data_IF_693638127175
#
_entry.id   IF_693638127175
#
_cell.length_a   1.000
_cell.length_b   1.000
_cell.length_c   1.000
_cell.angle_alpha   90.00
_cell.angle_beta   90.00
_cell.angle_gamma   90.00
#
_symmetry.space_group_name_H-M   'P 1'
#
loop_
_entity.id
_entity.type
_entity.pdbx_description
1 polymer ?
#
# COMPACT_ATOMS: atom_id res chain seq x y z
N UNK A 1 -0.81 -9.19 5.25
CA UNK A 1 -1.16 -10.68 6.66
C UNK A 1 0.12 -10.44 7.28
N UNK A 2 -0.06 -10.29 8.41
CA UNK A 2 1.03 -10.42 9.32
C UNK A 2 0.73 -10.92 10.97
N UNK A 3 1.51 -11.21 11.90
CA UNK A 3 1.83 -11.93 12.97
C UNK A 3 0.33 -11.24 13.67
N UNK A 4 0.22 -10.29 13.72
CA UNK A 4 -0.54 -9.20 14.60
C UNK A 4 -2.31 -9.79 14.08
N UNK A 5 -2.48 -10.21 13.18
CA UNK A 5 -3.67 -10.44 12.48
C UNK A 5 -3.83 -12.42 12.28
N UNK A 6 -2.34 -13.07 12.84
CA UNK A 6 -2.60 -14.20 13.12
C UNK A 6 -2.72 -14.56 15.08
N UNK A 7 -2.07 -13.51 15.30
CA UNK A 7 -2.42 -13.52 16.66
C UNK A 7 -3.67 -13.41 17.36
N UNK A 8 -4.91 -12.10 16.56
CA UNK A 8 -5.42 -11.84 16.98
C UNK A 8 -6.65 -13.32 16.50
N UNK A 9 -6.51 -13.48 15.55
CA UNK A 9 -7.47 -14.75 14.94
C UNK A 9 -7.16 -15.67 16.31
N UNK A 10 -5.91 -16.10 16.33
CA UNK A 10 -5.46 -17.09 17.32
C UNK A 10 -6.48 -16.95 18.79
N UNK A 11 -6.48 -15.92 19.09
CA UNK A 11 -7.18 -15.69 20.49
C UNK A 11 -8.33 -15.51 20.13
N UNK A 12 -9.68 -15.18 18.77
CA UNK A 12 -10.84 -15.51 18.94
C UNK A 12 -11.17 -16.60 18.65
N UNK A 13 -10.31 -17.71 18.36
CA UNK A 13 -10.52 -19.01 18.22
C UNK A 13 -10.27 -19.99 19.34
N UNK A 14 -9.24 -19.97 20.16
CA UNK A 14 -8.67 -20.23 21.33
C UNK A 14 -10.19 -19.71 22.67
N UNK A 15 -10.09 -18.63 22.50
CA UNK A 15 -11.90 -18.40 23.39
C UNK A 15 -12.74 -18.96 23.07
N UNK A 16 -13.08 -19.11 21.87
CA UNK A 16 -14.50 -19.84 21.29
C UNK A 16 -14.15 -21.62 21.61
N UNK A 17 -12.97 -21.79 22.04
CA UNK A 17 -12.54 -23.13 21.89
C UNK A 17 -12.78 -23.53 23.14
N UNK A 18 -12.36 -22.79 24.15
CA UNK A 18 -12.17 -23.02 25.69
C UNK A 18 -13.89 -22.62 26.47
N UNK A 19 -14.55 -21.65 25.71
CA UNK A 19 -16.07 -21.67 26.68
C UNK A 19 -16.67 -22.80 26.06
N UNK A 20 -16.44 -23.22 24.73
CA UNK A 20 -16.88 -24.55 24.10
C UNK A 20 -16.25 -25.83 25.00
N UNK A 21 -15.50 -26.22 25.09
CA UNK A 21 -14.87 -27.07 26.44
C UNK A 21 -15.37 -26.86 28.02
N UNK A 22 -15.43 -25.53 28.21
CA UNK A 22 -16.28 -25.59 29.49
C UNK A 22 -17.63 -26.00 29.56
N UNK A 23 -18.81 -25.75 28.30
CA UNK A 23 -19.90 -26.14 28.55
C UNK A 23 -20.09 -27.76 28.34
N UNK A 24 -19.16 -28.26 27.59
CA UNK A 24 -18.71 -29.68 27.25
C UNK A 24 -18.43 -30.31 28.46
N UNK A 25 -17.79 -29.69 29.57
CA UNK A 25 -17.59 -30.34 30.78
C UNK A 25 -18.43 -30.19 31.34
N UNK A 26 -19.04 -29.10 31.46
CA UNK A 26 -20.54 -29.35 32.44
C UNK A 26 -21.47 -29.98 32.19
N UNK A 27 -21.46 -30.59 31.06
CA UNK A 27 -22.65 -31.31 29.95
C UNK A 27 -22.06 -33.05 30.23
N UNK A 28 -20.72 -33.25 30.65
CA UNK A 28 -20.41 -34.69 30.62
C UNK A 28 -21.17 -35.26 32.41
N UNK A 29 -21.80 -36.44 32.38
CA UNK A 29 -21.98 -36.68 33.65
C UNK A 29 -20.88 -36.99 34.17
N UNK A 30 -20.72 -35.97 35.51
CA UNK A 30 -19.53 -36.24 36.26
C UNK A 30 -19.62 -37.43 37.24
N UNK A 31 -18.95 -38.37 37.54
CA UNK A 31 -19.16 -40.03 38.13
C UNK A 31 -18.97 -39.52 39.64
N UNK A 32 -18.58 -37.70 40.10
CA UNK A 32 -18.13 -37.62 40.87
C UNK A 32 -19.43 -36.08 41.73
N UNK A 33 -20.18 -36.92 42.48
CA UNK A 33 -21.40 -36.02 43.26
C UNK A 33 -20.57 -35.22 44.25
N UNK A 34 -19.94 -33.91 43.82
CA UNK A 34 -19.90 -33.03 44.98
C UNK A 34 -20.62 -32.04 45.35
N UNK A 35 -21.78 -32.51 46.26
CA UNK A 35 -22.99 -31.98 46.94
C UNK A 35 -22.33 -30.68 47.69
N UNK A 36 -21.42 -30.23 47.60
CA UNK A 36 -21.09 -28.82 48.05
C UNK A 36 -20.07 -28.09 47.03
N UNK A 37 -20.27 -26.68 46.18
CA UNK A 37 -19.57 -25.82 45.78
C UNK A 37 -18.51 -25.14 46.54
N UNK A 38 -17.57 -25.84 46.85
CA UNK A 38 -16.48 -25.59 47.47
C UNK A 38 -15.66 -24.84 46.68
N UNK A 39 -14.82 -23.88 47.52
CA UNK A 39 -14.02 -22.68 46.53
C UNK A 39 -12.66 -23.91 45.76
N UNK A 40 -12.38 -24.89 46.55
CA UNK A 40 -11.44 -25.33 45.56
C UNK A 40 -11.81 -26.36 44.63
N UNK A 41 -13.48 -26.29 44.41
CA UNK A 41 -13.54 -26.72 43.36
C UNK A 41 -13.83 -25.76 41.81
N UNK A 42 -13.93 -24.28 42.66
CA UNK A 42 -13.74 -23.32 41.82
C UNK A 42 -12.36 -22.96 41.22
N UNK A 43 -11.63 -23.10 42.25
CA UNK A 43 -10.05 -23.08 41.65
C UNK A 43 -9.70 -24.45 40.64
N UNK A 44 -9.85 -25.30 40.61
CA UNK A 44 -10.20 -26.11 40.08
C UNK A 44 -10.46 -26.44 38.46
N UNK A 45 -11.70 -26.11 38.63
CA UNK A 45 -12.51 -25.39 37.00
C UNK A 45 -11.53 -24.36 36.52
N UNK A 46 -11.63 -22.98 37.07
CA UNK A 46 -10.34 -22.22 36.66
C UNK A 46 -9.34 -22.39 35.91
N UNK A 47 -8.04 -23.39 37.06
CA UNK A 47 -7.18 -23.95 36.42
C UNK A 47 -6.75 -25.14 35.45
N UNK A 48 -7.93 -25.47 34.84
CA UNK A 48 -8.30 -26.48 34.11
C UNK A 48 -8.75 -25.99 32.72
N UNK A 49 -9.51 -24.51 32.38
CA UNK A 49 -9.98 -23.97 32.13
C UNK A 49 -8.95 -23.23 31.31
N UNK A 50 -8.02 -22.29 32.01
CA UNK A 50 -6.49 -21.65 31.58
C UNK A 50 -5.78 -22.54 30.90
N UNK A 51 -5.71 -23.74 31.72
CA UNK A 51 -4.69 -24.60 30.90
C UNK A 51 -4.98 -25.41 29.52
N UNK A 52 -6.13 -25.51 29.58
CA UNK A 52 -7.04 -26.02 28.11
C UNK A 52 -6.60 -24.66 26.97
N UNK A 53 -6.60 -23.45 27.87
CA UNK A 53 -6.93 -21.94 27.00
C UNK A 53 -5.14 -22.17 26.23
N UNK A 54 -4.37 -22.56 27.35
CA UNK A 54 -2.57 -22.08 26.93
C UNK A 54 -2.44 -22.93 25.59
N UNK A 55 -3.11 -24.00 26.30
CA UNK A 55 -3.08 -25.22 24.98
C UNK A 55 -3.32 -24.84 23.54
N UNK A 56 -4.59 -24.51 23.30
CA UNK A 56 -5.40 -24.01 22.44
C UNK A 56 -4.39 -22.75 22.02
N UNK A 57 -4.58 -21.82 22.99
CA UNK A 57 -3.41 -20.50 21.86
C UNK A 57 -2.32 -20.94 21.40
N UNK A 58 -1.34 -21.83 21.74
CA UNK A 58 -0.07 -21.92 21.78
C UNK A 58 -0.45 -23.09 20.30
N UNK A 59 -1.25 -23.85 20.80
CA UNK A 59 -1.72 -24.72 19.55
C UNK A 59 -1.98 -23.75 17.70
N UNK A 60 -3.24 -23.01 18.02
CA UNK A 60 -3.58 -21.74 17.08
C UNK A 60 -2.43 -20.97 16.83
N UNK A 61 -1.45 -20.50 17.78
CA UNK A 61 -0.39 -20.01 17.22
C UNK A 61 0.40 -20.12 16.97
N UNK A 62 0.89 -21.76 16.86
CA UNK A 62 1.93 -22.42 16.01
C UNK A 62 1.32 -22.63 15.07
N UNK A 63 -0.03 -23.00 14.94
CA UNK A 63 -0.51 -23.27 13.48
C UNK A 63 -0.18 -22.02 12.48
N UNK A 64 -0.58 -20.85 12.76
CA UNK A 64 -0.95 -20.15 12.04
C UNK A 64 0.68 -18.88 12.33
N UNK A 65 1.62 -19.38 13.09
CA UNK A 65 2.84 -18.70 12.82
C UNK A 65 3.75 -19.62 11.70
N UNK A 66 3.39 -20.92 11.89
CA UNK A 66 4.07 -22.22 11.01
C UNK A 66 3.56 -21.83 9.53
N UNK A 67 2.16 -21.44 9.03
CA UNK A 67 1.27 -21.13 8.17
C UNK A 67 2.31 -19.48 7.28
N UNK A 68 2.57 -18.72 8.25
CA UNK A 68 3.29 -17.31 8.03
C UNK A 68 4.91 -18.03 7.43
N UNK A 69 5.23 -18.74 8.37
CA UNK A 69 6.71 -19.23 8.22
C UNK A 69 6.88 -20.08 6.92
N UNK A 70 5.78 -20.67 6.87
CA UNK A 70 5.63 -22.46 5.39
C UNK A 70 4.94 -20.60 4.25
N UNK A 71 4.52 -20.01 4.17
CA UNK A 71 4.23 -18.79 2.94
C UNK A 71 6.10 -18.35 2.87
N UNK A 72 6.41 -19.53 2.71
CA UNK A 72 8.03 -19.34 2.26
C UNK A 72 7.91 -18.77 1.00
N UNK A 73 8.59 -17.99 0.62
CA UNK A 73 8.49 -17.07 -0.43
C UNK A 73 8.30 -17.94 -2.11
N UNK A 74 6.81 -17.65 -2.19
CA UNK A 74 5.95 -18.26 -3.30
C UNK A 74 6.53 -17.64 -4.31
N UNK A 75 7.54 -18.47 -4.51
CA UNK A 75 8.58 -17.97 -5.99
C UNK A 75 7.61 -18.64 -7.39
N UNK A 76 7.04 -17.41 -8.03
CA UNK A 76 6.19 -17.58 -9.48
C UNK A 76 7.13 -17.58 -10.39
N UNK A 77 7.95 -19.04 -10.39
CA UNK A 77 9.20 -18.80 -11.30
C UNK A 77 9.23 -20.30 -12.08
N UNK A 78 9.48 -20.40 -13.43
CA UNK A 78 9.57 -22.02 -13.58
C UNK A 78 10.54 -22.95 -12.99
N UNK A 79 11.18 -23.89 -12.62
CA UNK A 79 12.52 -23.97 -12.71
C UNK A 79 13.74 -23.54 -13.29
N UNK A 80 14.91 -23.26 -12.70
CA UNK A 80 15.92 -22.75 -13.80
C UNK A 80 16.68 -23.72 -14.78
N UNK A 81 16.58 -23.40 -16.14
CA UNK A 81 17.12 -24.40 -16.88
C UNK A 81 15.92 -25.35 -17.24
N UNK A 82 15.07 -24.77 -17.29
CA UNK A 82 13.47 -25.23 -18.21
C UNK A 82 12.91 -24.82 -19.55
N UNK A 83 12.69 -24.82 -20.56
CA UNK A 83 12.50 -24.35 -21.71
C UNK A 83 11.38 -23.02 -20.94
N UNK A 84 10.64 -23.38 -20.16
CA UNK A 84 9.86 -22.21 -19.50
C UNK A 84 10.21 -21.06 -19.13
N UNK A 85 11.45 -21.34 -18.44
CA UNK A 85 12.60 -20.11 -18.10
C UNK A 85 13.31 -19.41 -19.10
N UNK A 86 13.20 -20.29 -19.94
CA UNK A 86 13.65 -19.42 -20.92
C UNK A 86 13.17 -18.35 -22.12
N UNK A 87 11.97 -19.11 -22.31
CA UNK A 87 10.75 -18.55 -23.63
C UNK A 87 9.92 -17.58 -22.53
N UNK A 88 9.21 -18.00 -21.02
CA UNK A 88 8.24 -17.36 -20.99
C UNK A 88 8.50 -17.05 -18.99
N UNK A 89 9.91 -16.50 -18.63
CA UNK A 89 9.62 -16.79 -17.03
C UNK A 89 8.76 -16.24 -16.74
N UNK A 90 8.18 -15.13 -17.02
CA UNK A 90 7.04 -14.19 -16.10
C UNK A 90 5.54 -14.29 -16.53
N UNK A 91 4.91 -15.66 -17.39
CA UNK A 91 3.74 -16.03 -16.95
C UNK A 91 2.83 -16.77 -15.96
N UNK A 92 3.65 -17.51 -14.91
CA UNK A 92 2.89 -17.80 -14.05
C UNK A 92 2.95 -16.90 -12.88
N UNK A 93 3.83 -16.11 -13.30
CA UNK A 93 3.07 -14.39 -12.10
C UNK A 93 2.10 -14.06 -12.20
N UNK A 94 1.86 -13.73 -14.25
CA UNK A 94 1.37 -12.92 -14.80
C UNK A 94 0.05 -13.48 -14.74
N UNK A 95 -0.41 -14.91 -14.61
CA UNK A 95 -1.86 -15.47 -14.07
C UNK A 95 -2.37 -15.42 -13.13
N UNK A 96 -0.97 -15.73 -11.93
CA UNK A 96 -1.54 -15.25 -10.38
C UNK A 96 -1.79 -13.64 -10.17
N UNK A 97 -1.52 -12.81 -11.27
CA UNK A 97 -1.44 -11.51 -11.17
C UNK A 97 -2.95 -11.42 -11.28
N UNK A 98 -3.07 -11.25 -12.84
CA UNK A 98 -4.21 -11.39 -13.34
C UNK A 98 -5.30 -12.25 -13.30
N UNK A 99 -5.56 -13.12 -11.71
CA UNK A 99 -6.45 -13.60 -11.46
C UNK A 99 -8.09 -13.21 -10.78
N UNK A 100 -8.85 -13.18 -11.28
CA UNK A 100 -10.09 -12.27 -11.17
C UNK A 100 -10.25 -12.38 -9.55
N UNK A 101 -10.39 -13.20 -8.52
CA UNK A 101 -10.80 -12.73 -7.05
C UNK A 101 -10.08 -11.56 -6.52
N UNK A 102 -9.79 -10.19 -6.19
CA UNK A 102 -8.71 -9.50 -6.26
C UNK A 102 -8.29 -9.34 -4.38
N UNK A 103 -9.43 -10.48 -3.49
CA UNK A 103 -8.87 -10.83 -2.44
C UNK A 103 -8.26 -12.07 -2.44
N UNK A 104 -8.35 -12.93 -3.20
CA UNK A 104 -6.88 -13.97 -3.24
C UNK A 104 -5.83 -14.00 -2.67
N UNK A 105 -5.33 -14.89 -1.82
CA UNK A 105 -4.49 -15.09 -0.94
C UNK A 105 -2.94 -15.28 -2.38
N UNK A 106 -3.56 -15.88 -3.27
CA UNK A 106 -2.90 -15.96 -4.78
C UNK A 106 -2.07 -14.89 -5.02
N UNK A 107 -3.19 -14.02 -5.22
CA UNK A 107 -3.10 -12.77 -5.73
C UNK A 107 -1.90 -11.46 -5.07
N UNK A 108 -2.06 -11.82 -3.79
CA UNK A 108 -1.14 -11.02 -2.75
C UNK A 108 0.00 -11.15 -2.77
N UNK A 109 0.19 -13.04 -2.63
CA UNK A 109 2.07 -13.52 -2.54
C UNK A 109 2.27 -13.05 -4.44
N UNK A 110 1.62 -13.32 -5.23
CA UNK A 110 2.47 -12.12 -6.57
C UNK A 110 2.81 -11.26 -6.72
N UNK A 111 2.02 -10.21 -6.08
CA UNK A 111 2.37 -8.83 -6.01
C UNK A 111 3.52 -8.54 -4.85
N UNK A 112 3.76 -9.69 -3.83
CA UNK A 112 4.87 -9.29 -3.65
C UNK A 112 6.39 -9.91 -3.88
N UNK A 113 6.15 -10.98 -5.13
CA UNK A 113 7.32 -11.75 -5.15
C UNK A 113 7.22 -10.78 -6.46
N UNK A 114 6.55 -10.14 -6.90
CA UNK A 114 7.10 -9.11 -8.01
C UNK A 114 7.42 -7.99 -7.95
N UNK A 115 7.00 -7.77 -6.40
CA UNK A 115 7.90 -6.30 -5.76
C UNK A 115 9.36 -7.07 -5.26
N UNK A 116 9.35 -8.17 -5.23
CA UNK A 116 10.91 -8.89 -4.74
C UNK A 116 11.32 -8.97 -6.19
N UNK A 117 10.95 -9.54 -7.37
CA UNK A 117 12.19 -9.34 -8.29
C UNK A 117 12.48 -7.56 -9.09
N UNK A 118 11.31 -6.95 -9.06
CA UNK A 118 11.68 -5.75 -9.58
C UNK A 118 12.99 -4.96 -8.69
N UNK A 119 12.79 -5.10 -7.40
CA UNK A 119 14.14 -4.56 -6.12
C UNK A 119 15.50 -5.40 -6.06
N UNK A 120 15.32 -6.78 -6.46
CA UNK A 120 16.42 -7.34 -5.71
C UNK A 120 17.31 -7.87 -7.08
N UNK A 121 18.28 -7.47 -6.81
CA UNK A 121 19.83 -7.23 -8.14
C UNK A 121 20.10 -9.12 -8.16
N UNK A 122 19.45 -10.26 -7.52
CA UNK A 122 19.33 -11.29 -7.36
C UNK A 122 18.78 -11.82 -8.93
N UNK A 123 17.51 -11.77 -9.04
CA UNK A 123 16.98 -12.27 -9.92
C UNK A 123 16.59 -11.30 -11.59
N UNK A 124 18.07 -10.89 -12.15
CA UNK A 124 18.43 -10.30 -12.65
C UNK A 124 17.16 -10.71 -13.91
N UNK A 125 17.72 -12.08 -14.07
CA UNK A 125 17.06 -12.82 -15.54
C UNK A 125 15.66 -12.77 -15.56
N UNK A 126 14.86 -12.54 -14.22
CA UNK A 126 13.56 -12.82 -14.55
C UNK A 126 13.13 -11.15 -14.45
N UNK A 127 13.56 -10.41 -14.11
CA UNK A 127 13.55 -8.79 -14.76
C UNK A 127 13.35 -8.57 -15.96
N UNK A 128 14.39 -9.28 -16.39
CA UNK A 128 15.04 -8.85 -18.00
C UNK A 128 13.80 -9.66 -18.65
N UNK A 129 13.11 -10.77 -18.42
CA UNK A 129 12.04 -11.54 -19.16
C UNK A 129 10.99 -10.34 -18.83
N UNK A 130 10.89 -9.42 -17.72
CA UNK A 130 9.89 -8.33 -18.49
C UNK A 130 10.03 -6.82 -19.45
N UNK A 131 10.98 -7.22 -20.07
CA UNK A 131 11.42 -6.28 -21.12
C UNK A 131 11.81 -7.18 -22.18
N UNK A 132 11.08 -8.31 -22.52
CA UNK A 132 11.33 -8.54 -23.59
C UNK A 132 10.72 -7.93 -24.90
N UNK A 133 11.11 -8.52 -26.24
CA UNK A 133 11.33 -7.45 -27.66
C UNK A 133 9.24 -6.58 -28.01
N UNK A 134 8.30 -7.43 -27.59
CA UNK A 134 7.17 -7.35 -28.20
C UNK A 134 6.69 -5.99 -26.87
N UNK A 135 7.33 -6.07 -25.34
CA UNK A 135 7.23 -5.00 -24.43
C UNK A 135 5.98 -5.44 -24.05
N UNK A 136 4.90 -6.68 -24.14
CA UNK A 136 3.11 -6.80 -23.62
C UNK A 136 3.90 -7.06 -22.46
N UNK A 137 4.68 -7.62 -22.23
CA UNK A 137 4.84 -8.18 -20.68
C UNK A 137 5.05 -6.75 -19.97
N UNK A 138 6.02 -6.21 -20.24
CA UNK A 138 6.27 -4.76 -19.34
C UNK A 138 4.62 -4.33 -18.92
N UNK A 139 3.63 -3.85 -20.01
CA UNK A 139 2.98 -3.22 -20.21
C UNK A 139 1.95 -4.31 -19.62
N UNK A 140 1.56 -5.23 -19.38
CA UNK A 140 0.69 -5.96 -18.20
C UNK A 140 1.10 -6.12 -16.71
N UNK A 141 2.38 -5.97 -16.46
CA UNK A 141 2.72 -6.04 -15.37
C UNK A 141 2.45 -4.12 -14.68
N UNK A 142 2.76 -3.49 -15.31
CA UNK A 142 2.43 -1.98 -14.67
C UNK A 142 1.07 -1.85 -14.64
N UNK A 143 0.11 -2.47 -15.74
CA UNK A 143 -1.19 -2.11 -15.83
C UNK A 143 -1.72 -2.71 -14.37
N UNK A 144 -1.25 -3.87 -14.14
CA UNK A 144 -1.56 -4.79 -12.83
C UNK A 144 -1.20 -4.08 -11.65
N UNK A 145 -0.11 -3.08 -11.55
CA UNK A 145 0.38 -2.47 -10.29
C UNK A 145 -0.37 -0.99 -10.56
N UNK A 146 -0.66 -0.87 -11.61
CA UNK A 146 -1.20 0.76 -11.03
C UNK A 146 -2.75 0.19 -11.06
N UNK A 147 -3.32 -0.63 -11.18
CA UNK A 147 -5.17 -0.76 -10.79
C UNK A 147 -5.30 -0.62 -9.40
N UNK A 148 -4.84 -0.87 -8.28
CA UNK A 148 -4.78 -0.84 -7.17
C UNK A 148 -4.41 0.78 -6.56
N UNK A 149 -3.26 1.58 -7.30
CA UNK A 149 -2.77 2.54 -6.53
C UNK A 149 -4.12 3.74 -7.94
N UNK A 150 -4.67 3.73 -8.45
CA UNK A 150 -5.78 4.16 -8.91
C UNK A 150 -7.10 3.90 -8.50
N UNK A 151 -7.18 2.78 -8.22
CA UNK A 151 -8.31 2.70 -7.01
C UNK A 151 -8.50 3.48 -5.45
N UNK A 152 -7.01 3.22 -5.50
CA UNK A 152 -7.09 4.12 -4.06
C UNK A 152 -7.21 5.61 -4.25
N UNK A 153 -6.52 6.16 -5.34
CA UNK A 153 -6.53 7.83 -5.52
C UNK A 153 -7.76 7.75 -5.58
N UNK A 154 -8.80 7.08 -6.94
CA UNK A 154 -9.93 7.71 -6.80
C UNK A 154 -11.02 7.85 -5.73
N UNK A 155 -11.15 6.82 -4.89
CA UNK A 155 -11.56 6.29 -3.70
C UNK A 155 -11.36 7.57 -2.38
N UNK A 156 -10.22 8.18 -2.55
CA UNK A 156 -9.96 8.90 -1.27
C UNK A 156 -10.23 10.40 -2.22
N UNK A 157 -10.58 10.27 -3.33
CA UNK A 157 -10.76 11.90 -4.37
C UNK A 157 -12.39 11.93 -4.39
N UNK A 158 -13.29 10.70 -4.31
CA UNK A 158 -14.67 10.76 -4.09
C UNK A 158 -15.26 11.58 -2.76
N UNK A 159 -14.43 10.80 -1.54
CA UNK A 159 -14.70 11.35 -0.48
C UNK A 159 -14.88 13.27 -0.51
N UNK A 160 -13.57 13.86 -0.71
CA UNK A 160 -12.99 15.09 -1.09
C UNK A 160 -14.20 15.98 -1.59
N UNK A 161 -15.63 15.34 -2.42
CA UNK A 161 -16.70 16.06 -3.11
C UNK A 161 -17.30 17.33 -2.05
N UNK A 162 -16.80 18.40 -2.26
CA UNK A 162 -17.69 19.96 -2.48
C UNK A 162 -18.97 19.85 -1.12
N UNK A 163 -18.08 20.63 -0.03
CA UNK A 163 -19.20 20.95 0.81
C UNK A 163 -19.38 22.54 -0.05
N UNK A 164 -19.79 22.96 -1.13
CA UNK A 164 -20.49 24.39 -0.99
C UNK A 164 -22.05 24.22 -0.54
N UNK A 165 -22.06 24.33 0.86
CA UNK A 165 -23.48 25.09 1.29
C UNK A 165 -23.21 25.37 2.79
N UNK A 166 -22.55 26.78 3.05
CA UNK A 166 -22.94 27.48 4.23
C UNK A 166 -24.08 27.45 4.76
N UNK A 167 -25.07 26.49 5.77
CA UNK A 167 -25.89 26.45 6.40
C UNK A 167 -26.58 25.57 6.97
N UNK A 168 -25.86 24.18 7.42
CA UNK A 168 -26.16 23.10 8.09
C UNK A 168 -25.16 22.70 8.88
N UNK A 169 -23.51 23.40 9.63
CA UNK A 169 -23.15 23.31 10.26
C UNK A 169 -23.48 22.91 11.73
N UNK A 170 -24.02 22.10 12.41
CA UNK A 170 -23.71 21.54 13.58
C UNK A 170 -24.28 20.40 13.85
N UNK A 171 -24.58 19.47 13.17
CA UNK A 171 -25.44 18.45 13.35
C UNK A 171 -24.38 16.76 13.25
N UNK A 172 -23.26 16.81 12.89
CA UNK A 172 -22.59 15.26 12.08
C UNK A 172 -21.67 15.45 12.90
N UNK A 173 -21.26 15.30 13.69
CA UNK A 173 -20.04 15.25 14.77
C UNK A 173 -19.96 13.74 14.61
N UNK A 174 -20.25 13.18 14.22
CA UNK A 174 -20.65 10.88 13.61
C UNK A 174 -20.47 10.75 12.96
N UNK A 175 -18.68 10.31 12.84
CA UNK A 175 -18.24 9.59 11.51
C UNK A 175 -19.58 9.43 10.48
N UNK A 176 -19.23 10.14 9.52
CA UNK A 176 -19.45 9.80 8.40
C UNK A 176 -19.38 7.97 7.47
N UNK A 177 -20.35 7.63 7.03
CA UNK A 177 -19.99 6.50 6.27
C UNK A 177 -19.10 6.83 5.31
N UNK A 178 -18.94 7.46 4.69
CA UNK A 178 -17.77 7.79 3.52
C UNK A 178 -16.85 7.76 4.03
N UNK A 179 -16.40 8.23 5.41
CA UNK A 179 -15.14 8.40 6.34
C UNK A 179 -14.59 6.73 6.73
N UNK A 180 -15.73 5.93 7.06
CA UNK A 180 -15.14 4.59 7.73
C UNK A 180 -14.93 3.91 6.53
N UNK A 181 -15.76 4.16 4.82
CA UNK A 181 -15.02 3.63 3.78
C UNK A 181 -13.47 3.64 3.35
N UNK A 182 -13.22 5.26 3.93
CA UNK A 182 -11.68 5.81 3.38
C UNK A 182 -10.74 4.26 4.38
N UNK A 183 -11.64 4.36 5.65
CA UNK A 183 -10.44 3.88 6.27
C UNK A 183 -10.36 2.37 6.20
N UNK A 184 -11.35 2.09 5.61
CA UNK A 184 -11.06 0.38 5.51
C UNK A 184 -9.83 0.05 3.87
N UNK A 185 -10.60 1.20 3.28
CA UNK A 185 -9.16 1.32 1.67
C UNK A 185 -7.72 0.80 2.42
N UNK A 186 -7.22 1.91 3.29
CA UNK A 186 -6.32 2.03 3.85
C UNK A 186 -5.77 0.91 4.36
N UNK A 187 -6.23 -0.02 4.67
CA UNK A 187 -5.78 -1.57 5.56
C UNK A 187 -5.38 -2.49 4.33
N UNK A 188 -5.32 -1.92 3.29
CA UNK A 188 -4.64 -2.57 1.94
C UNK A 188 -3.07 -2.22 1.97
N UNK A 189 -2.68 -1.26 2.90
CA UNK A 189 -1.56 -0.74 2.38
C UNK A 189 -0.40 -1.10 1.77
N UNK A 190 -0.43 -2.83 2.66
CA UNK A 190 0.86 -3.50 2.09
C UNK A 190 1.69 -3.64 0.48
N UNK A 191 -0.53 -3.68 -0.35
CA UNK A 191 -0.62 -3.84 -1.61
C UNK A 191 0.08 -2.69 -2.61
N UNK A 192 -0.41 -1.43 -2.08
CA UNK A 192 -0.09 -0.30 -2.66
C UNK A 192 1.37 0.04 -2.21
N UNK A 193 1.71 -0.26 -1.20
CA UNK A 193 3.15 -0.15 -0.76
C UNK A 193 4.34 -1.41 -2.12
N UNK A 194 3.54 -2.35 -2.23
CA UNK A 194 4.32 -3.39 -3.22
C UNK A 194 4.28 -2.81 -4.32
N UNK A 195 2.56 -2.30 -4.91
CA UNK A 195 2.80 -1.92 -6.35
C UNK A 195 3.53 -0.56 -6.83
N UNK A 196 3.05 0.32 -5.84
CA UNK A 196 4.27 1.79 -5.70
C UNK A 196 5.69 1.52 -5.93
N UNK A 197 6.51 0.30 -5.12
CA UNK A 197 7.60 -0.18 -5.05
C UNK A 197 8.25 -1.05 -6.92
N UNK A 198 7.46 -1.68 -6.86
CA UNK A 198 7.19 -2.45 -8.17
C UNK A 198 7.49 -1.77 -9.02
N UNK A 199 6.32 -0.57 -9.39
CA UNK A 199 6.81 0.01 -11.08
C UNK A 199 7.65 1.17 -10.68
N UNK A 200 7.97 1.96 -9.53
CA UNK A 200 9.32 2.84 -9.56
C UNK A 200 10.70 1.74 -9.49
N UNK A 201 10.75 0.78 -9.15
CA UNK A 201 11.82 0.08 -9.44
C UNK A 201 11.99 -0.39 -11.01
N UNK A 202 10.94 -0.67 -11.13
CA UNK A 202 11.18 -1.21 -12.88
C UNK A 202 10.92 -0.52 -13.70
N UNK A 203 10.68 1.08 -13.48
CA UNK A 203 10.90 2.13 -14.60
C UNK A 203 12.04 2.24 -14.14
N UNK A 204 12.84 2.46 -13.13
CA UNK A 204 14.07 2.86 -13.04
C UNK A 204 15.19 2.18 -13.56
N UNK A 205 14.82 0.91 -13.34
CA UNK A 205 15.58 -0.07 -14.11
C UNK A 205 15.85 -0.37 -15.55
N UNK A 206 14.38 0.25 -15.94
CA UNK A 206 14.49 0.43 -17.58
C UNK A 206 14.90 1.15 -17.96
N UNK A 207 16.19 1.75 -17.37
CA UNK A 207 17.05 3.03 -18.07
C UNK A 207 18.22 2.24 -18.36
N UNK A 208 18.85 1.01 -17.35
CA UNK A 208 19.47 0.42 -17.94
C UNK A 208 19.40 -1.10 -18.42
N UNK A 209 18.44 -1.59 -18.07
CA UNK A 209 18.13 -3.28 -18.30
C UNK A 209 17.01 -3.12 -20.07
N UNK A 210 16.45 -1.87 -19.91
CA UNK A 210 15.12 -2.20 -21.12
C UNK A 210 15.84 -1.84 -22.46
N UNK A 211 16.48 -2.93 -23.17
CA UNK A 211 17.49 -2.88 -24.36
C UNK A 211 16.39 -2.49 -25.49
N UNK A 212 15.18 -2.41 -25.52
CA UNK A 212 14.45 -2.36 -26.95
C UNK A 212 13.68 -0.99 -26.31
N UNK A 213 13.83 -0.42 -25.65
CA UNK A 213 12.81 0.58 -25.20
C UNK A 213 11.64 1.09 -25.08
N UNK A 214 10.82 -0.21 -24.88
CA UNK A 214 9.59 -0.35 -24.65
C UNK A 214 9.06 0.08 -23.44
N UNK A 215 10.23 0.33 -22.09
CA UNK A 215 9.39 1.08 -21.17
C UNK A 215 9.09 2.68 -21.29
N UNK A 216 9.92 3.27 -22.46
CA UNK A 216 9.76 5.18 -22.90
C UNK A 216 8.85 4.93 -24.20
N UNK A 217 8.83 4.25 -25.28
CA UNK A 217 8.33 3.92 -26.16
C UNK A 217 6.73 3.38 -26.03
N UNK A 218 6.35 2.37 -25.04
CA UNK A 218 4.59 2.62 -24.71
C UNK A 218 4.21 3.69 -24.12
N UNK A 219 4.64 4.46 -23.36
CA UNK A 219 4.02 5.45 -22.76
C UNK A 219 3.56 5.21 -21.17
N UNK A 220 4.05 3.93 -21.17
CA UNK A 220 4.13 3.45 -19.64
C UNK A 220 4.86 4.40 -18.31
N UNK A 221 6.05 5.05 -18.81
CA UNK A 221 6.80 5.41 -17.99
C UNK A 221 5.82 7.22 -17.33
N UNK A 222 5.27 7.24 -18.16
CA UNK A 222 4.38 8.75 -18.20
C UNK A 222 2.97 8.18 -17.38
N UNK A 223 2.67 7.31 -17.49
CA UNK A 223 1.52 6.43 -16.69
C UNK A 223 1.68 5.96 -15.10
N UNK A 224 2.68 5.50 -14.88
CA UNK A 224 3.40 5.16 -13.63
C UNK A 224 3.36 6.52 -12.75
N UNK A 225 4.71 7.69 -13.70
CA UNK A 225 4.94 8.91 -12.98
C UNK A 225 3.54 9.78 -12.42
N UNK A 226 2.47 9.42 -13.71
CA UNK A 226 0.74 10.15 -13.49
C UNK A 226 0.49 9.54 -12.49
N UNK A 227 0.09 8.31 -12.42
CA UNK A 227 -0.47 7.48 -11.16
C UNK A 227 0.01 7.70 -9.94
N UNK A 228 1.44 7.79 -9.79
CA UNK A 228 2.21 8.02 -8.26
C UNK A 228 1.80 9.25 -7.81
N UNK A 229 1.63 10.31 -8.58
CA UNK A 229 1.59 11.73 -8.19
C UNK A 229 0.20 11.79 -8.17
N UNK A 230 -0.59 11.53 -9.04
CA UNK A 230 -1.91 11.38 -8.53
C UNK A 230 -2.70 10.81 -7.20
N UNK A 231 -2.00 9.60 -6.82
CA UNK A 231 -2.18 8.81 -6.02
C UNK A 231 -1.98 9.59 -4.52
N UNK A 232 -0.27 10.44 -4.54
CA UNK A 232 0.24 10.96 -3.30
C UNK A 232 -0.52 12.30 -3.41
N UNK A 233 -1.05 13.01 -4.32
CA UNK A 233 -1.97 13.94 -4.29
C UNK A 233 -3.40 13.44 -2.97
N UNK A 234 -3.58 12.38 -3.68
CA UNK A 234 -5.17 11.84 -3.01
C UNK A 234 -4.47 11.38 -1.49
N UNK A 235 -3.92 11.03 -1.26
CA UNK A 235 -3.65 11.26 0.40
C UNK A 235 -2.99 11.63 0.82
N UNK A 236 -2.69 13.05 0.41
CA UNK A 236 -2.36 14.26 1.19
C UNK A 236 -3.29 14.77 1.48
N UNK A 237 -4.05 15.08 0.33
CA UNK A 237 -5.67 15.66 0.47
C UNK A 237 -6.30 14.74 1.82
N UNK A 238 -6.42 13.39 1.57
CA UNK A 238 -6.95 13.13 2.58
C UNK A 238 -6.26 13.17 3.92
N UNK A 239 -5.01 13.69 4.54
CA UNK A 239 -4.70 13.58 5.65
C UNK A 239 -4.90 15.29 5.60
N UNK A 240 -5.31 16.08 4.71
CA UNK A 240 -5.91 17.51 5.48
C UNK A 240 -4.83 18.03 4.84
N UNK A 241 -3.47 17.87 4.05
CA UNK A 241 -2.33 19.09 3.57
C UNK A 241 -2.79 19.35 2.47
N UNK A 242 -2.60 20.94 2.21
CA UNK A 242 -3.17 22.23 1.30
C UNK A 242 -2.81 21.39 0.02
N UNK A 243 -3.59 20.89 -1.03
CA UNK A 243 -2.79 20.43 -2.35
C UNK A 243 -2.91 22.14 -3.49
N UNK A 244 -3.34 23.17 -2.87
CA UNK A 244 -3.28 24.25 -3.63
C UNK A 244 -1.77 24.63 -4.65
N UNK A 245 -2.23 24.61 -5.48
CA UNK A 245 -0.79 25.36 -6.11
C UNK A 245 -0.27 26.42 -5.93
N UNK A 246 0.40 27.23 -5.14
CA UNK A 246 1.32 27.67 -4.85
C UNK A 246 1.78 28.11 -6.28
N UNK A 247 1.59 29.84 -6.77
CA UNK A 247 1.88 30.25 -7.76
C UNK A 247 3.54 30.31 -7.83
N UNK A 248 3.98 29.70 -8.69
CA UNK A 248 5.47 29.99 -8.85
C UNK A 248 6.40 30.98 -8.57
N UNK A 249 6.01 32.49 -8.17
CA UNK A 249 6.18 33.59 -8.45
C UNK A 249 7.13 34.08 -6.70
N UNK A 250 7.05 33.50 -5.57
CA UNK A 250 7.52 33.45 -4.84
C UNK A 250 9.20 32.68 -4.29
N UNK A 251 9.35 32.15 -5.15
CA UNK A 251 10.76 31.10 -4.51
C UNK A 251 11.94 31.33 -5.59
N UNK A 252 11.82 32.80 -5.47
CA UNK A 252 13.15 33.74 -5.56
C UNK A 252 13.54 34.81 -4.43
N UNK A 253 13.60 34.00 -3.40
CA UNK A 253 14.43 34.88 -2.30
C UNK A 253 15.55 34.44 -1.38
N UNK A 254 16.37 34.38 -0.61
CA UNK A 254 17.57 34.23 -0.77
C UNK A 254 17.03 33.55 0.83
N UNK A 255 16.01 33.26 1.60
CA UNK A 255 16.08 32.95 3.18
C UNK A 255 14.70 31.58 3.12
N UNK A 256 15.05 30.25 1.87
CA UNK A 256 14.43 29.27 1.90
C UNK A 256 14.60 28.03 3.27
N UNK A 257 15.04 28.58 4.24
CA UNK A 257 15.12 27.57 5.60
C UNK A 257 14.32 27.32 6.42
N UNK A 258 13.36 26.93 6.05
CA UNK A 258 12.07 27.16 7.52
C UNK A 258 11.61 25.45 7.39
N UNK A 259 12.04 24.19 8.09
CA UNK A 259 12.01 22.92 8.30
C UNK A 259 10.77 23.66 10.06
N UNK A 260 9.73 23.44 9.64
CA UNK A 260 8.43 23.86 11.23
C UNK A 260 8.65 24.88 11.56
N UNK A 261 7.95 26.09 11.36
CA UNK A 261 7.66 26.92 12.06
C UNK A 261 6.03 26.46 12.37
N UNK A 262 5.87 26.14 13.67
CA UNK A 262 4.40 26.29 14.13
C UNK A 262 4.33 28.16 14.12
N UNK A 263 3.55 27.93 13.62
CA UNK A 263 2.45 29.47 13.24
C UNK A 263 2.03 29.98 14.57
N UNK A 264 2.59 30.10 15.50
CA UNK A 264 1.68 30.67 17.13
C UNK A 264 1.47 31.81 16.64
N UNK A 265 0.16 32.16 16.68
CA UNK A 265 -0.34 34.21 16.27
C UNK A 265 -1.57 33.60 15.52
N UNK A 266 -2.71 32.82 15.17
CA UNK A 266 -4.44 34.08 15.19
C UNK A 266 -5.12 32.95 15.25
N UNK A 267 -6.25 32.63 16.47
CA UNK A 267 -7.14 31.40 15.96
C UNK A 267 -8.13 32.29 15.40
N UNK A 268 -8.52 31.66 14.60
CA UNK A 268 -9.42 31.83 14.02
C UNK A 268 -10.39 30.64 13.70
N UNK A 269 -11.41 30.20 14.31
CA UNK A 269 -12.10 29.31 14.73
C UNK A 269 -12.69 28.02 13.63
N UNK A 270 -11.53 27.69 13.05
CA UNK A 270 -12.34 26.59 12.20
C UNK A 270 -11.21 25.63 11.73
N UNK A 271 -9.63 25.57 12.67
CA UNK A 271 -8.95 24.31 12.36
C UNK A 271 -9.93 22.96 12.52
N UNK A 272 -10.57 22.22 11.67
CA UNK A 272 -11.24 20.65 11.36
C UNK A 272 -9.79 19.87 12.51
N UNK A 273 -10.17 19.66 13.85
CA UNK A 273 -9.80 18.91 14.81
C UNK A 273 -9.03 17.52 13.86
N UNK A 274 -7.57 18.07 13.77
CA UNK A 274 -6.33 16.88 13.38
C UNK A 274 -6.86 15.58 14.01
N UNK A 275 -7.18 14.82 12.75
CA UNK A 275 -7.92 13.28 13.32
C UNK A 275 -6.44 12.28 13.68
N UNK A 276 -5.64 12.96 14.85
CA UNK A 276 -4.48 12.09 14.97
C UNK A 276 -5.11 10.60 15.72
N UNK A 277 -5.65 9.41 15.19
CA UNK A 277 -5.60 8.65 15.03
C UNK A 277 -5.25 7.43 14.19
N UNK A 278 -5.19 6.39 14.02
CA UNK A 278 -4.75 5.01 13.33
C UNK A 278 -4.57 5.04 11.62
N UNK A 279 -5.57 5.65 11.57
CA UNK A 279 -5.89 6.27 9.90
C UNK A 279 -4.91 6.97 9.60
N UNK A 280 -4.65 7.86 10.21
CA UNK A 280 -3.49 8.94 9.70
C UNK A 280 -2.00 7.72 10.33
N UNK A 281 -1.63 7.44 10.73
CA UNK A 281 -0.33 6.21 10.08
C UNK A 281 -0.09 5.74 9.20
N UNK A 282 -1.51 4.81 8.39
CA UNK A 282 -1.17 4.41 7.10
C UNK A 282 -1.44 5.25 6.13
N UNK A 283 -1.82 6.49 6.23
CA UNK A 283 -1.83 7.14 5.60
C UNK A 283 -0.34 8.24 5.13
N UNK A 284 -0.42 8.13 6.37
CA UNK A 284 1.82 8.38 6.22
C UNK A 284 2.42 7.65 5.67
N UNK A 285 2.38 6.43 6.18
CA UNK A 285 2.75 4.89 5.63
C UNK A 285 3.08 5.65 3.99
N UNK A 286 1.75 5.42 3.57
CA UNK A 286 1.72 5.34 2.13
C UNK A 286 1.74 6.67 1.36
N UNK A 287 2.09 7.89 1.65
CA UNK A 287 2.63 8.69 1.43
C UNK A 287 3.84 8.74 0.99
N UNK A 288 4.89 8.75 2.56
CA UNK A 288 6.15 8.16 2.29
C UNK A 288 6.68 6.81 1.21
N UNK A 289 5.92 5.90 0.88
CA UNK A 289 6.30 4.74 0.09
C UNK A 289 6.25 5.41 -1.33
N UNK A 290 4.78 6.44 -1.32
CA UNK A 290 4.70 7.32 -3.23
C UNK A 290 6.00 7.97 -3.23
N UNK A 291 6.31 9.02 -2.47
CA UNK A 291 7.31 10.31 -2.23
C UNK A 291 8.94 9.11 -2.54
N UNK A 292 9.29 7.86 -1.93
CA UNK A 292 10.23 7.24 -1.75
C UNK A 292 10.15 6.67 -3.06
N UNK A 293 9.19 5.80 -3.47
CA UNK A 293 9.22 5.60 -5.43
C UNK A 293 9.14 6.47 -5.88
N UNK A 294 8.68 8.10 -6.02
CA UNK A 294 8.88 8.81 -7.27
C UNK A 294 10.35 9.42 -7.70
N UNK A 295 10.72 9.47 -5.86
CA UNK A 295 12.41 9.66 -5.78
C UNK A 295 13.42 8.85 -6.45
N UNK A 296 12.94 7.45 -6.11
CA UNK A 296 13.68 6.57 -7.25
C UNK A 296 13.68 6.42 -8.40
N UNK A 297 12.43 6.89 -9.11
CA UNK A 297 12.30 7.36 -10.98
C UNK A 297 12.87 8.62 -11.15
N UNK A 298 12.72 9.39 -10.20
CA UNK A 298 13.17 10.78 -10.50
C UNK A 298 14.83 10.57 -10.46
N UNK A 299 15.48 10.19 -9.73
CA UNK A 299 17.02 9.79 -9.45
C UNK A 299 18.17 9.04 -10.60
N UNK A 300 16.91 8.50 -10.92
CA UNK A 300 17.31 7.59 -12.31
C UNK A 300 17.31 8.42 -13.89
N UNK A 301 16.31 9.28 -13.36
CA UNK A 301 16.18 9.56 -14.92
C UNK A 301 16.37 11.44 -14.53
N UNK A 302 17.58 11.44 -13.66
CA UNK A 302 17.23 13.34 -13.26
C UNK A 302 18.17 13.70 -14.28
N UNK A 303 18.78 13.56 -15.23
CA UNK A 303 19.24 14.44 -16.04
C UNK A 303 18.45 14.53 -17.72
N UNK A 304 17.64 13.30 -17.67
CA UNK A 304 16.76 13.28 -18.73
C UNK A 304 15.27 14.07 -18.54
N UNK A 305 15.08 14.39 -17.07
CA UNK A 305 13.82 14.86 -16.63
C UNK A 305 14.15 16.67 -16.45
N UNK A 306 15.72 16.90 -15.94
CA UNK A 306 16.21 18.17 -15.67
C UNK A 306 16.15 18.84 -17.19
N UNK A 307 17.03 18.08 -17.92
CA UNK A 307 16.88 18.42 -19.74
C UNK A 307 15.52 18.98 -20.08
N UNK A 308 14.60 17.75 -19.77
CA UNK A 308 13.04 17.93 -20.63
C UNK A 308 12.39 18.80 -19.76
N UNK A 309 12.77 20.06 -18.61
CA UNK A 309 12.32 20.59 -17.63
C UNK A 309 12.81 21.60 -18.42
N UNK A 310 13.86 22.55 -18.95
CA UNK A 310 14.22 23.04 -19.43
C UNK A 310 14.01 23.23 -20.51
N UNK A 311 13.52 22.25 -21.69
CA UNK A 311 13.00 22.44 -23.05
C UNK A 311 11.27 22.84 -22.94
N UNK A 312 11.08 22.47 -22.14
CA UNK A 312 9.30 22.06 -21.73
C UNK A 312 8.92 20.75 -22.25
N UNK A 313 9.57 20.01 -22.48
CA UNK A 313 8.92 18.75 -22.89
C UNK A 313 8.95 17.58 -21.80
N UNK A 314 8.96 18.28 -20.48
CA UNK A 314 8.96 17.47 -19.11
C UNK A 314 7.10 16.82 -19.10
N UNK A 315 6.23 17.27 -19.40
CA UNK A 315 4.86 17.39 -19.15
C UNK A 315 4.53 16.80 -20.78
N UNK A 316 5.00 16.61 -21.68
CA UNK A 316 4.87 15.98 -22.85
C UNK A 316 5.44 14.12 -22.56
N UNK A 317 6.68 13.76 -22.06
CA UNK A 317 7.09 12.90 -22.24
C UNK A 317 7.03 11.87 -20.63
N UNK A 318 6.74 12.85 -19.75
CA UNK A 318 6.47 12.07 -18.03
C UNK A 318 5.04 12.18 -17.56
N UNK A 319 4.61 12.80 -18.61
CA UNK A 319 2.99 12.85 -17.71
C UNK A 319 1.77 12.89 -18.52
N UNK A 320 0.79 11.70 -18.51
CA UNK A 320 0.17 11.39 -18.76
C UNK A 320 -0.88 12.89 -20.05
N UNK A 321 -1.27 12.19 -21.46
CA UNK A 321 -1.93 13.47 -22.02
C UNK A 321 -3.62 13.22 -21.39
N UNK A 322 -3.81 12.00 -20.89
CA UNK A 322 -5.36 11.59 -20.95
C UNK A 322 -5.38 12.92 -19.17
N UNK A 323 -6.88 12.52 -18.79
CA UNK A 323 -7.34 13.26 -17.60
C UNK A 323 -6.72 12.54 -16.53
N UNK A 324 -5.84 12.96 -15.22
CA UNK A 324 -4.92 12.21 -14.11
C UNK A 324 -6.20 11.74 -13.49
N UNK A 325 -6.16 10.66 -12.27
CA UNK A 325 -6.32 9.66 -11.69
C UNK A 325 -7.64 10.84 -10.75
N UNK A 326 -6.17 11.74 -10.20
CA UNK A 326 -6.78 12.66 -8.96
C UNK A 326 -5.74 14.17 -9.52
N UNK A 327 -6.33 15.32 -9.04
CA UNK A 327 -5.83 16.34 -9.66
C UNK A 327 -6.08 16.71 -10.72
N UNK A 328 -5.02 18.19 -11.18
CA UNK A 328 -4.92 18.67 -12.97
C UNK A 328 -3.77 18.28 -13.08
N UNK A 329 -3.68 18.20 -14.39
CA UNK A 329 -2.45 17.98 -14.81
C UNK A 329 -1.08 19.26 -14.27
N UNK A 330 -1.45 20.01 -14.70
CA UNK A 330 -0.76 21.31 -13.91
C UNK A 330 -0.67 21.19 -12.36
N UNK A 331 -1.18 20.22 -11.37
CA UNK A 331 -0.54 19.78 -10.48
C UNK A 331 0.13 18.89 -10.52
N UNK A 332 -0.13 17.77 -11.15
CA UNK A 332 0.75 16.63 -11.25
C UNK A 332 2.32 17.40 -11.62
N UNK A 333 2.82 18.63 -12.63
CA UNK A 333 3.79 19.02 -13.23
C UNK A 333 4.24 19.48 -11.89
N UNK A 334 3.56 20.64 -11.41
CA UNK A 334 4.13 21.12 -10.11
C UNK A 334 4.79 20.37 -8.91
N UNK A 335 4.16 19.57 -9.00
CA UNK A 335 4.44 18.29 -7.98
C UNK A 335 5.95 17.59 -8.29
N UNK A 336 5.83 17.08 -9.87
CA UNK A 336 7.06 17.02 -10.37
C UNK A 336 8.29 17.55 -9.86
N UNK A 337 8.00 18.59 -10.59
CA UNK A 337 9.02 19.92 -10.41
C UNK A 337 9.94 19.72 -8.84
N UNK A 338 8.70 20.00 -8.01
CA UNK A 338 9.25 19.67 -6.68
C UNK A 338 10.37 18.64 -6.14
N UNK A 339 9.91 17.18 -6.94
CA UNK A 339 10.54 16.37 -6.81
C UNK A 339 12.06 16.72 -7.30
N UNK A 340 12.09 17.34 -8.81
CA UNK A 340 12.87 17.22 -9.60
C UNK A 340 14.42 18.71 -8.53
N UNK A 341 13.68 19.22 -7.86
CA UNK A 341 14.27 20.82 -7.39
C UNK A 341 15.27 19.79 -5.93
N UNK A 342 14.30 19.28 -5.28
CA UNK A 342 15.05 18.62 -4.18
C UNK A 342 16.05 17.64 -4.24
N UNK A 343 16.99 18.08 -4.32
CA UNK A 343 18.52 17.14 -4.26
C UNK A 343 19.01 16.68 -2.65
N UNK A 344 18.83 15.61 -3.33
CA UNK A 344 19.64 14.90 -1.83
C UNK A 344 20.93 15.14 -2.00
N UNK A 345 21.65 15.63 -1.34
CA UNK A 345 23.07 15.59 -1.90
C UNK A 345 24.37 15.05 -0.61
#
# INVERSE_FOLDING_TARGET
MGVPSAARKAFKLSFLASVISGVLLELLPHPFKYAVATPRFFVEQISSLATTFVIFFSWELTHHLHWVLHTKRSIFAPPKGSAAAETNPSEHLLSALEETNPTSLLRYLAHLDLCMVCENNVDTWRRAGFFEETGETYKRVVAVCLKPLEHLATKLGEGSGNSVDKATQLSNQLLSPTDLKNVEELYNFQLYAWCSRSVASLTACSRKEDKFGVAQLSGSNAAVVSTLLSCLLAVENFMGKKTNLQPSNQLLGPAGIKWATVNSGRVDVAAGKRRSGPVNSKAYAIADVLKTSIYQIVSAFQDEMSAGAKANLLEKDWITTGKPVFGTREMLIQKLRIFLDFRAT
#
